data_IF_327245655406
#
_entry.id   IF_327245655406
#
_cell.length_a   1.000
_cell.length_b   1.000
_cell.length_c   1.000
_cell.angle_alpha   90.00
_cell.angle_beta   90.00
_cell.angle_gamma   90.00
#
_symmetry.space_group_name_H-M   'P 1'
#
loop_
_entity.id
_entity.type
_entity.pdbx_description
1 polymer ?
#
# COMPACT_ATOMS: atom_id res chain seq x y z
N UNK A 1 12.29 -52.72 37.61
CA UNK A 1 11.97 -51.75 36.65
C UNK A 1 10.77 -50.76 37.13
N UNK A 2 10.58 -49.45 37.22
CA UNK A 2 9.54 -49.27 37.51
C UNK A 2 9.38 -48.32 36.20
N UNK A 3 7.98 -47.78 35.26
CA UNK A 3 7.45 -47.12 34.32
C UNK A 3 7.27 -45.94 34.81
N UNK A 4 7.74 -44.66 34.63
CA UNK A 4 7.56 -43.31 34.21
C UNK A 4 8.41 -42.58 33.04
N UNK A 5 7.37 -42.22 31.96
CA UNK A 5 6.45 -41.47 32.14
C UNK A 5 5.35 -41.05 31.33
N UNK A 6 3.80 -41.55 31.60
CA UNK A 6 2.54 -40.90 30.86
C UNK A 6 2.06 -40.01 31.43
N UNK A 7 2.20 -38.54 31.70
CA UNK A 7 1.21 -37.54 31.79
C UNK A 7 1.83 -36.52 31.93
N UNK A 8 2.93 -35.92 30.82
CA UNK A 8 3.80 -34.46 30.88
C UNK A 8 3.35 -34.11 29.24
N UNK A 9 1.97 -34.67 28.68
CA UNK A 9 1.76 -34.50 27.39
C UNK A 9 0.27 -33.42 27.10
N UNK A 10 -0.40 -33.41 28.55
CA UNK A 10 -1.33 -33.10 28.66
C UNK A 10 -1.32 -31.17 28.49
N UNK A 11 -0.06 -30.49 29.15
CA UNK A 11 -0.31 -29.30 29.41
C UNK A 11 -0.13 -28.42 27.91
N UNK A 12 0.31 -28.91 26.82
CA UNK A 12 0.87 -27.85 25.38
C UNK A 12 -0.25 -27.79 24.91
N UNK A 13 -1.44 -28.09 24.88
CA UNK A 13 -2.60 -28.22 24.44
C UNK A 13 -3.54 -26.96 24.36
N UNK A 14 -3.33 -26.14 25.07
CA UNK A 14 -3.73 -24.94 25.34
C UNK A 14 -3.31 -23.41 25.08
N UNK A 15 -2.36 -23.43 24.80
CA UNK A 15 -1.51 -22.24 24.32
C UNK A 15 -1.97 -22.09 22.93
N UNK A 16 -2.46 -22.49 22.40
CA UNK A 16 -2.60 -22.63 20.80
C UNK A 16 -4.03 -21.36 20.26
N UNK A 17 -5.13 -21.11 21.36
CA UNK A 17 -6.07 -19.87 21.00
C UNK A 17 -5.35 -18.58 21.31
N UNK A 18 -3.70 -18.09 21.66
CA UNK A 18 -3.93 -16.58 21.00
C UNK A 18 -3.58 -17.02 19.73
N UNK A 19 -4.40 -16.45 18.47
CA UNK A 19 -4.15 -16.20 17.42
C UNK A 19 -5.50 -15.93 16.42
N UNK A 20 -6.41 -15.44 16.50
CA UNK A 20 -7.42 -14.48 16.10
C UNK A 20 -6.82 -13.41 15.60
N UNK A 21 -5.87 -13.19 15.06
CA UNK A 21 -5.30 -12.15 14.49
C UNK A 21 -5.85 -11.49 13.75
N UNK A 22 -7.11 -10.49 14.33
CA UNK A 22 -8.02 -9.83 13.42
C UNK A 22 -6.95 -9.03 11.86
N UNK A 23 -7.25 -9.46 10.72
CA UNK A 23 -6.93 -8.59 9.32
C UNK A 23 -6.15 -7.72 9.68
N UNK A 24 -5.14 -7.32 10.19
CA UNK A 24 -3.81 -6.06 10.31
C UNK A 24 -4.24 -5.07 8.85
N UNK A 25 -5.19 -4.54 9.10
CA UNK A 25 -5.05 -3.08 7.93
C UNK A 25 -4.59 -2.07 9.13
N UNK A 26 -4.55 -2.32 10.15
CA UNK A 26 -4.32 -1.78 11.08
C UNK A 26 -2.54 -1.99 12.18
N UNK A 27 -2.09 -2.61 11.14
CA UNK A 27 -0.75 -3.15 11.25
C UNK A 27 0.93 -2.08 11.30
N UNK A 28 0.33 -1.77 9.86
CA UNK A 28 1.05 -0.82 9.24
C UNK A 28 1.65 0.72 9.75
N UNK A 29 2.67 1.17 10.01
CA UNK A 29 2.91 2.39 10.32
C UNK A 29 2.53 3.64 9.69
N UNK A 30 1.30 4.71 10.04
CA UNK A 30 1.30 5.18 8.77
C UNK A 30 2.40 6.55 9.03
N UNK A 31 3.03 6.60 7.50
CA UNK A 31 4.23 7.39 7.31
C UNK A 31 3.56 8.96 7.71
N UNK A 32 2.23 8.89 6.27
CA UNK A 32 1.61 10.25 5.86
C UNK A 32 -0.13 10.28 6.10
N UNK A 33 -0.85 10.94 6.97
CA UNK A 33 -1.90 10.77 7.11
C UNK A 33 -3.20 12.01 6.23
N UNK A 34 -3.85 11.41 5.90
CA UNK A 34 -5.03 12.70 5.25
C UNK A 34 -4.68 12.90 4.36
N UNK A 35 -4.00 12.42 3.23
CA UNK A 35 -3.63 12.89 1.84
C UNK A 35 -5.24 12.53 0.77
N UNK A 36 -5.56 13.17 -0.07
CA UNK A 36 -5.88 13.40 -0.89
C UNK A 36 -5.88 13.12 -2.36
N UNK A 37 -6.05 12.26 -2.85
CA UNK A 37 -5.18 11.88 -4.30
C UNK A 37 -6.38 11.36 -5.66
N UNK A 38 -5.89 10.95 -6.95
CA UNK A 38 -6.80 11.00 -8.17
C UNK A 38 -5.53 9.94 -8.74
N UNK A 39 -6.23 8.65 -8.68
CA UNK A 39 -5.13 7.78 -10.20
C UNK A 39 -5.14 8.32 -11.78
N UNK A 40 -4.45 8.50 -12.16
CA UNK A 40 -3.86 9.14 -13.12
C UNK A 40 -3.86 7.90 -13.99
N UNK A 41 -3.07 6.73 -13.89
CA UNK A 41 -2.99 6.00 -14.82
C UNK A 41 -2.77 4.58 -13.85
N UNK A 42 -3.57 3.65 -14.20
CA UNK A 42 -2.79 2.16 -13.60
C UNK A 42 -2.99 0.91 -14.75
N UNK A 43 -1.48 0.58 -14.23
CA UNK A 43 -1.32 -0.87 -14.83
C UNK A 43 -1.13 -2.22 -14.02
N UNK A 44 -0.89 -3.21 -14.73
CA UNK A 44 -0.44 -4.40 -14.13
C UNK A 44 1.00 -4.27 -12.90
N UNK A 45 1.66 -3.31 -13.31
CA UNK A 45 2.93 -2.76 -12.24
C UNK A 45 2.74 -1.71 -11.70
N UNK A 46 2.11 -0.77 -12.42
CA UNK A 46 2.32 0.45 -11.78
C UNK A 46 0.86 1.11 -11.55
N UNK A 47 0.68 2.07 -10.39
CA UNK A 47 -0.20 2.73 -10.17
C UNK A 47 -0.25 4.37 -9.90
N UNK A 48 -0.12 5.39 -11.25
CA UNK A 48 0.46 6.51 -10.69
C UNK A 48 -0.70 7.48 -10.08
N UNK A 49 -0.21 7.93 -8.88
CA UNK A 49 -1.37 8.65 -8.14
C UNK A 49 -1.25 10.33 -8.11
N UNK A 50 -1.59 11.23 -8.13
CA UNK A 50 -1.18 12.33 -8.23
C UNK A 50 -2.01 12.87 -6.65
N UNK A 51 -1.19 13.17 -5.63
CA UNK A 51 -1.32 14.05 -5.11
C UNK A 51 -2.07 15.53 -4.50
N UNK A 52 -3.22 15.63 -4.08
CA UNK A 52 -3.94 17.07 -4.51
C UNK A 52 -3.92 18.22 -3.60
N UNK A 53 -3.70 17.67 -2.23
CA UNK A 53 -3.50 18.66 -1.14
C UNK A 53 -2.38 18.53 -0.03
N UNK A 54 -1.03 18.27 -1.18
CA UNK A 54 0.45 18.11 -0.02
C UNK A 54 1.33 18.28 -1.41
N UNK A 55 2.46 18.68 -1.62
CA UNK A 55 3.41 18.86 -2.39
C UNK A 55 4.09 17.53 -2.23
N UNK A 56 3.70 16.64 -2.53
CA UNK A 56 4.34 15.12 -2.23
C UNK A 56 4.69 14.51 -3.65
N UNK A 57 5.38 13.82 -3.88
CA UNK A 57 6.03 13.40 -5.49
C UNK A 57 6.97 14.12 -5.94
N UNK A 58 6.57 13.82 -7.75
CA UNK A 58 7.67 14.17 -8.32
C UNK A 58 6.54 14.71 -9.38
N UNK A 59 7.07 15.66 -10.17
CA UNK A 59 6.75 15.67 -12.01
C UNK A 59 6.81 14.09 -12.50
N UNK A 60 5.53 13.89 -13.37
CA UNK A 60 5.62 12.72 -14.25
C UNK A 60 4.81 13.67 -15.49
N UNK A 61 5.17 12.58 -16.71
CA UNK A 61 4.91 13.07 -18.06
C UNK A 61 4.19 11.75 -18.55
N UNK A 62 2.94 11.95 -18.71
CA UNK A 62 1.75 10.83 -19.17
C UNK A 62 1.88 10.47 -20.92
N UNK A 63 2.48 9.61 -20.97
CA UNK A 63 2.75 8.80 -22.24
C UNK A 63 1.53 8.57 -23.27
N UNK A 64 -0.08 8.49 -21.95
CA UNK A 64 -0.92 9.32 -23.10
C UNK A 64 -1.51 9.93 -23.14
N UNK A 65 -1.43 11.25 -22.91
CA UNK A 65 -1.65 12.38 -23.31
C UNK A 65 -0.92 13.46 -23.13
N UNK A 66 0.52 13.26 -22.97
CA UNK A 66 1.66 13.68 -23.31
C UNK A 66 1.75 15.10 -22.02
N UNK A 67 0.77 15.34 -21.29
CA UNK A 67 1.10 16.45 -20.15
C UNK A 67 1.50 15.82 -19.55
N UNK A 68 1.60 17.05 -18.27
CA UNK A 68 3.07 16.92 -17.39
C UNK A 68 1.88 17.50 -16.25
N UNK A 69 2.12 16.12 -15.21
CA UNK A 69 2.02 16.58 -13.72
C UNK A 69 2.35 16.28 -12.75
N UNK A 70 2.10 17.35 -11.48
CA UNK A 70 2.88 17.57 -10.38
C UNK A 70 2.61 16.53 -9.45
N UNK A 71 3.23 16.48 -8.50
CA UNK A 71 2.94 15.66 -7.25
C UNK A 71 2.10 14.44 -7.39
N UNK A 72 2.75 13.34 -8.37
CA UNK A 72 3.22 12.36 -8.83
C UNK A 72 3.66 11.02 -8.01
N UNK A 73 2.90 10.56 -7.42
CA UNK A 73 3.64 8.97 -6.89
C UNK A 73 3.31 7.90 -7.36
N UNK A 74 3.78 6.90 -7.88
CA UNK A 74 3.97 5.20 -7.73
C UNK A 74 3.49 4.61 -7.03
N UNK A 75 2.17 4.38 -7.04
CA UNK A 75 1.24 3.64 -5.81
C UNK A 75 0.91 2.03 -5.73
N UNK A 76 1.51 1.58 -4.78
CA UNK A 76 1.30 -0.05 -4.70
C UNK A 76 -0.23 0.49 -3.58
N UNK A 77 -1.21 -0.57 -4.16
CA UNK A 77 -2.59 0.07 -3.40
C UNK A 77 -3.23 -0.97 -2.43
N UNK A 78 -3.22 -0.96 -1.59
CA UNK A 78 -3.51 -2.55 -0.61
C UNK A 78 -5.02 -2.91 -0.45
N UNK A 79 -5.74 -1.84 -0.75
CA UNK A 79 -7.62 -2.06 -0.64
C UNK A 79 -8.20 -1.32 -1.70
N UNK A 80 -7.61 -1.38 -2.70
CA UNK A 80 -8.17 -1.04 -4.04
C UNK A 80 -9.80 -1.48 -4.19
N UNK A 81 -10.73 -0.45 -3.24
CA UNK A 81 -11.92 -1.20 -3.50
C UNK A 81 -12.55 -0.35 -4.67
N UNK A 82 -12.56 -1.24 -6.00
CA UNK A 82 -12.83 -0.67 -7.41
C UNK A 82 -13.06 0.86 -8.14
N UNK A 83 -11.64 1.39 -7.43
CA UNK A 83 -11.81 2.91 -7.70
C UNK A 83 -10.69 2.57 -8.86
N UNK A 84 -12.16 3.46 -9.61
CA UNK A 84 -11.94 4.06 -11.26
C UNK A 84 -10.87 5.33 -11.17
N UNK A 85 -10.25 5.17 -12.27
CA UNK A 85 -9.30 6.28 -13.04
C UNK A 85 -10.18 7.34 -12.58
N UNK A 86 -8.97 8.51 -12.70
CA UNK A 86 -10.05 9.88 -12.52
C UNK A 86 -10.69 10.52 -11.33
N UNK A 87 -11.63 9.24 -10.15
CA UNK A 87 -11.98 10.00 -9.29
C UNK A 87 -10.77 9.86 -7.96
N UNK A 88 -11.16 10.62 -7.17
CA UNK A 88 -10.78 11.54 -6.23
C UNK A 88 -10.47 10.60 -4.86
N UNK A 89 -10.22 10.14 -3.75
CA UNK A 89 -10.26 9.33 -2.66
C UNK A 89 -8.98 10.05 -1.71
N UNK A 90 -9.35 9.91 -0.42
CA UNK A 90 -8.62 9.77 0.19
C UNK A 90 -7.64 8.91 0.59
N UNK A 91 -6.55 9.09 0.81
CA UNK A 91 -5.26 7.41 1.52
C UNK A 91 -4.71 8.34 2.52
N UNK A 92 -3.44 6.90 3.00
CA UNK A 92 -2.45 7.07 3.53
C UNK A 92 -1.01 6.59 2.80
N UNK A 93 -0.29 7.18 3.13
CA UNK A 93 0.84 6.41 2.62
C UNK A 93 1.18 5.70 4.26
N UNK A 94 1.35 3.99 3.43
CA UNK A 94 1.99 3.46 5.12
C UNK A 94 3.39 2.56 5.07
N UNK A 95 3.97 3.21 3.49
CA UNK A 95 5.78 2.47 3.21
C UNK A 95 6.19 3.55 2.16
N UNK A 96 7.01 3.93 2.28
CA UNK A 96 7.81 4.98 1.19
C UNK A 96 8.95 3.29 0.61
N UNK A 97 8.47 3.04 -0.47
CA UNK A 97 9.45 2.04 -1.09
C UNK A 97 11.13 2.02 -1.73
N UNK A 98 11.83 1.62 -1.31
CA UNK A 98 13.20 1.91 -1.86
C UNK A 98 13.46 1.54 -3.61
N UNK A 99 12.30 1.04 -4.19
CA UNK A 99 12.46 1.33 -5.20
C UNK A 99 11.90 1.27 -5.98
N UNK A 100 12.41 2.20 -7.19
CA UNK A 100 12.12 2.92 -8.63
C UNK A 100 11.60 2.08 -9.14
N UNK A 101 10.89 1.68 -9.49
CA UNK A 101 9.71 1.03 -10.51
C UNK A 101 9.74 1.95 -11.87
N UNK A 102 11.02 1.35 -12.89
CA UNK A 102 10.81 1.83 -13.94
C UNK A 102 10.05 1.11 -15.55
N UNK A 103 8.87 1.18 -15.67
CA UNK A 103 8.08 1.18 -16.22
C UNK A 103 8.41 1.90 -17.95
N UNK A 104 8.47 0.27 -18.68
CA UNK A 104 8.79 0.95 -20.31
C UNK A 104 8.21 2.12 -20.47
N UNK A 105 6.93 2.65 -19.63
CA UNK A 105 5.84 3.95 -20.04
C UNK A 105 6.20 4.80 -19.43
N UNK A 106 7.07 5.29 -18.75
CA UNK A 106 6.81 6.39 -17.73
C UNK A 106 8.46 6.93 -18.31
N UNK A 107 8.20 8.30 -18.28
CA UNK A 107 8.99 9.25 -18.84
C UNK A 107 10.15 9.75 -17.71
N UNK A 108 9.91 9.43 -16.38
CA UNK A 108 10.54 9.62 -15.48
C UNK A 108 11.03 8.76 -14.34
N UNK A 109 11.35 8.61 -13.12
CA UNK A 109 11.17 7.44 -12.26
C UNK A 109 10.21 8.15 -11.11
N UNK A 110 8.88 8.17 -11.20
CA UNK A 110 8.13 8.36 -10.20
C UNK A 110 8.85 8.04 -8.49
N UNK A 111 8.10 9.01 -7.16
CA UNK A 111 8.38 8.39 -6.07
C UNK A 111 7.52 7.12 -5.75
N UNK A 112 7.98 6.20 -5.07
CA UNK A 112 7.48 4.80 -5.40
C UNK A 112 6.64 5.03 -3.19
N UNK A 113 5.55 4.38 -3.19
CA UNK A 113 5.22 4.07 -2.05
C UNK A 113 4.03 3.15 -1.60
N UNK A 114 3.71 2.80 -0.74
CA UNK A 114 2.32 1.95 -0.55
C UNK A 114 1.09 2.91 0.21
N UNK A 115 0.25 2.94 -0.74
CA UNK A 115 -1.11 3.26 -0.06
C UNK A 115 -2.38 2.62 0.44
N UNK A 116 -2.84 2.79 1.40
CA UNK A 116 -4.16 2.77 2.14
C UNK A 116 -5.20 3.89 1.95
N UNK A 117 -6.21 3.36 0.73
CA UNK A 117 -7.05 4.25 0.93
C UNK A 117 -8.30 4.12 2.11
N UNK A 118 -8.71 5.78 2.51
CA UNK A 118 -9.63 5.63 3.66
C UNK A 118 -10.53 6.31 3.50
N UNK A 119 -11.09 6.23 2.23
CA UNK A 119 -12.36 6.79 1.98
C UNK A 119 -12.64 7.82 0.58
N UNK A 120 -13.86 7.71 0.23
CA UNK A 120 -14.06 8.41 -1.02
C UNK A 120 -14.22 9.60 -0.83
#
# INVERSE_FOLDING_TARGET
MKPVPVLLCTIYMFILSAGCRKNEESGRPILQKGLRGKILYSSCATTAVQVLNKDIGTEWTSCQDKKIYEHVIDANIVNRNSLAAGVEFSFNIVEDEPEFRCDMLDCNPPTFATIVITGD
#
